data_IF_160034897816
#
_entry.id   IF_160034897816
#
_cell.length_a   1.000
_cell.length_b   1.000
_cell.length_c   1.000
_cell.angle_alpha   90.00
_cell.angle_beta   90.00
_cell.angle_gamma   90.00
#
_symmetry.space_group_name_H-M   'P 1'
#
loop_
_entity.id
_entity.type
_entity.pdbx_description
1 polymer ?
#
# COMPACT_ATOMS: atom_id res chain seq x y z
N UNK A 1 15.76 -3.93 0.58
CA UNK A 1 14.89 -4.57 0.74
C UNK A 1 14.81 -5.57 1.37
N UNK A 2 14.19 -5.73 2.54
CA UNK A 2 14.19 -6.22 3.91
C UNK A 2 12.87 -7.79 3.41
N UNK A 3 13.20 -8.95 3.28
CA UNK A 3 12.11 -10.31 2.46
C UNK A 3 11.84 -10.51 4.10
N UNK A 4 10.81 -11.34 4.15
CA UNK A 4 10.08 -11.95 5.07
C UNK A 4 9.73 -13.40 4.69
N UNK A 5 10.20 -14.80 5.02
CA UNK A 5 9.80 -16.00 4.63
C UNK A 5 8.68 -16.13 5.02
N UNK A 6 7.32 -17.12 3.66
CA UNK A 6 6.34 -17.04 4.11
C UNK A 6 6.28 -19.17 3.79
N UNK A 7 5.80 -19.85 4.46
CA UNK A 7 5.76 -21.03 4.01
C UNK A 7 4.26 -21.64 4.38
N UNK A 8 3.76 -21.81 3.05
CA UNK A 8 2.54 -22.52 2.37
C UNK A 8 2.47 -23.81 2.43
N UNK A 9 1.31 -24.55 2.47
CA UNK A 9 1.31 -25.85 2.64
C UNK A 9 0.46 -25.84 0.52
N UNK A 10 1.10 -26.58 0.11
CA UNK A 10 0.74 -26.91 -1.66
C UNK A 10 0.73 -27.93 -1.81
N UNK A 11 -0.74 -28.90 -2.78
CA UNK A 11 -0.85 -30.14 -2.61
C UNK A 11 0.43 -30.38 -4.01
N UNK A 12 0.47 -31.61 -4.01
CA UNK A 12 2.19 -32.19 -4.06
C UNK A 12 1.55 -31.86 -6.06
N UNK A 13 0.49 -32.59 -6.43
CA UNK A 13 0.08 -32.36 -7.90
C UNK A 13 0.42 -30.75 -8.18
N UNK A 14 -0.13 -29.42 -7.43
CA UNK A 14 0.29 -28.12 -7.89
C UNK A 14 1.62 -27.72 -8.17
N UNK A 15 2.34 -28.42 -6.85
CA UNK A 15 3.68 -28.11 -6.77
C UNK A 15 4.74 -28.82 -8.01
N UNK A 16 4.15 -29.83 -8.53
CA UNK A 16 4.62 -30.29 -10.05
C UNK A 16 4.43 -29.62 -11.54
N UNK A 17 3.38 -29.04 -11.28
CA UNK A 17 2.67 -28.08 -12.25
C UNK A 17 3.51 -26.62 -12.35
N UNK A 18 4.28 -26.36 -11.01
CA UNK A 18 4.90 -25.19 -10.53
C UNK A 18 5.76 -25.41 -11.02
N UNK A 19 6.46 -26.67 -11.19
CA UNK A 19 7.93 -26.71 -11.23
C UNK A 19 8.07 -26.57 -12.68
N UNK A 20 7.02 -27.66 -13.54
CA UNK A 20 6.89 -27.72 -14.88
C UNK A 20 7.40 -26.45 -15.59
N UNK A 21 6.21 -25.51 -14.70
CA UNK A 21 5.94 -23.88 -15.75
C UNK A 21 7.18 -23.05 -15.20
N UNK A 22 7.85 -23.45 -14.12
CA UNK A 22 9.38 -22.33 -13.71
C UNK A 22 10.27 -22.96 -14.71
N UNK A 23 10.42 -24.40 -15.11
CA UNK A 23 11.12 -24.86 -16.17
C UNK A 23 11.11 -24.54 -17.30
N UNK A 24 9.85 -24.07 -17.82
CA UNK A 24 9.52 -23.84 -19.26
C UNK A 24 9.39 -22.29 -19.44
N UNK A 25 9.78 -21.68 -17.95
CA UNK A 25 9.90 -20.43 -18.12
C UNK A 25 11.31 -19.70 -17.73
N UNK A 26 12.21 -20.82 -17.55
CA UNK A 26 13.59 -20.44 -17.24
C UNK A 26 13.65 -19.54 -15.92
N UNK A 27 12.86 -20.19 -14.92
CA UNK A 27 12.93 -19.65 -13.79
C UNK A 27 12.74 -20.06 -12.58
N UNK A 28 12.19 -20.22 -11.57
CA UNK A 28 11.98 -20.82 -10.18
C UNK A 28 10.78 -20.72 -9.61
N UNK A 29 10.71 -21.89 -9.14
CA UNK A 29 8.97 -21.52 -8.44
C UNK A 29 8.94 -20.46 -7.53
N UNK A 30 10.02 -20.24 -7.08
CA UNK A 30 9.97 -19.02 -5.76
C UNK A 30 9.29 -17.42 -6.14
N UNK A 31 9.70 -17.57 -7.73
CA UNK A 31 9.81 -16.25 -8.35
C UNK A 31 8.61 -15.94 -9.27
N UNK A 32 8.29 -17.61 -9.34
CA UNK A 32 6.72 -17.50 -10.13
C UNK A 32 6.15 -17.47 -9.06
N UNK A 33 5.95 -17.74 -7.74
CA UNK A 33 5.00 -17.46 -7.02
C UNK A 33 4.96 -15.74 -6.39
N UNK A 34 6.21 -15.51 -5.96
CA UNK A 34 6.29 -14.44 -5.50
C UNK A 34 5.92 -13.21 -6.38
N UNK A 35 6.08 -13.07 -8.34
CA UNK A 35 5.32 -12.43 -9.39
C UNK A 35 3.90 -12.67 -9.34
N UNK A 36 3.07 -13.71 -9.30
CA UNK A 36 1.46 -14.17 -9.18
C UNK A 36 1.02 -12.91 -7.62
N UNK A 37 2.06 -13.55 -6.33
CA UNK A 37 1.74 -12.45 -5.43
C UNK A 37 1.74 -11.19 -5.27
N UNK A 38 2.99 -10.82 -6.04
CA UNK A 38 3.41 -8.89 -6.24
C UNK A 38 1.75 -8.72 -7.38
N UNK A 39 1.55 -9.52 -8.42
CA UNK A 39 0.27 -9.13 -9.05
C UNK A 39 -0.86 -9.36 -8.62
N UNK A 40 -1.22 -10.57 -7.72
CA UNK A 40 -2.32 -10.02 -7.10
C UNK A 40 -3.12 -9.08 -6.08
N UNK A 41 -1.51 -8.77 -5.36
CA UNK A 41 -2.01 -7.35 -4.63
C UNK A 41 -1.98 -6.10 -5.13
N UNK A 42 -1.38 -5.85 -5.86
CA UNK A 42 -1.62 -4.88 -7.18
C UNK A 42 -3.04 -4.87 -7.79
N UNK A 43 -3.72 -4.02 -7.23
CA UNK A 43 -5.28 -4.00 -7.30
C UNK A 43 -4.90 -2.80 -8.36
N UNK A 44 -5.62 -2.98 -9.86
CA UNK A 44 -5.38 -1.95 -10.84
C UNK A 44 -6.37 -0.25 -10.62
N UNK A 45 -7.23 -0.70 -9.76
CA UNK A 45 -7.77 0.66 -9.47
C UNK A 45 -7.12 1.47 -8.44
N UNK A 46 -6.09 1.42 -7.81
CA UNK A 46 -5.17 1.44 -6.86
C UNK A 46 -4.04 1.72 -7.44
N UNK A 47 -3.70 1.33 -8.23
CA UNK A 47 -2.28 2.13 -9.33
C UNK A 47 -2.85 3.38 -9.81
N UNK A 48 -2.10 4.59 -9.07
CA UNK A 48 -2.30 5.29 -9.24
C UNK A 48 -3.60 6.67 -8.70
N UNK A 49 -3.89 5.59 -7.38
CA UNK A 49 -4.89 5.73 -6.07
C UNK A 49 -4.17 7.28 -5.23
N UNK A 50 -2.84 6.92 -5.15
CA UNK A 50 -1.94 7.40 -4.20
C UNK A 50 -1.34 8.86 -4.80
N UNK A 51 -1.97 8.53 -6.32
CA UNK A 51 -0.82 10.20 -7.38
C UNK A 51 -2.77 11.54 -7.52
N UNK A 52 -3.72 10.34 -7.60
CA UNK A 52 -4.69 11.05 -7.59
C UNK A 52 -4.90 11.36 -6.45
N UNK A 53 -4.85 10.50 -4.94
CA UNK A 53 -5.18 11.22 -3.68
C UNK A 53 -4.26 12.28 -3.18
N UNK A 54 -2.76 12.71 -3.70
CA UNK A 54 -1.48 13.90 -3.53
C UNK A 54 -2.30 14.80 -4.33
N UNK A 55 -2.89 14.85 -5.57
CA UNK A 55 -3.16 15.87 -6.34
C UNK A 55 -4.34 16.38 -6.04
N UNK A 56 -5.14 15.57 -5.22
CA UNK A 56 -6.51 16.07 -4.58
C UNK A 56 -5.87 16.79 -3.40
N UNK A 57 -5.34 16.38 -2.89
CA UNK A 57 -4.80 17.29 -1.65
C UNK A 57 -4.43 18.59 -2.05
N UNK A 58 -3.54 18.38 -2.36
CA UNK A 58 -2.66 19.84 -3.13
C UNK A 58 -3.49 20.71 -3.60
N UNK A 59 -4.72 20.22 -4.62
CA UNK A 59 -5.63 21.27 -5.29
C UNK A 59 -7.14 21.64 -4.19
N UNK A 60 -6.58 21.03 -2.89
CA UNK A 60 -7.63 21.25 -2.33
C UNK A 60 -7.37 22.10 -0.57
N UNK A 61 -6.00 21.57 -0.59
CA UNK A 61 -5.37 22.13 0.80
C UNK A 61 -6.11 23.38 1.24
N UNK A 62 -5.11 24.44 -0.01
CA UNK A 62 -6.35 26.10 0.87
C UNK A 62 -7.32 26.12 1.28
N UNK A 63 -8.10 25.37 0.66
CA UNK A 63 -10.08 25.62 0.85
C UNK A 63 -10.00 24.54 2.26
N UNK A 64 -9.43 23.36 2.89
CA UNK A 64 -9.58 22.86 4.04
C UNK A 64 -8.88 23.90 5.19
N UNK A 65 -8.05 24.77 4.98
CA UNK A 65 -6.88 25.74 5.48
C UNK A 65 -8.01 27.06 6.00
N UNK A 66 -9.00 27.13 4.79
CA UNK A 66 -9.79 28.21 4.88
C UNK A 66 -11.23 27.90 6.07
N UNK A 67 -11.71 26.64 5.86
CA UNK A 67 -13.17 25.67 6.38
C UNK A 67 -12.46 25.58 7.76
N UNK A 68 -11.18 24.73 8.42
CA UNK A 68 -10.29 25.10 9.63
C UNK A 68 -9.70 26.16 9.94
N UNK A 69 -9.80 27.56 10.33
CA UNK A 69 -8.73 28.62 10.85
C UNK A 69 -8.11 28.53 11.78
N UNK A 70 -9.07 27.40 12.71
CA UNK A 70 -8.57 27.02 14.39
C UNK A 70 -7.50 26.05 14.27
N UNK A 71 -7.56 24.96 13.35
CA UNK A 71 -6.24 23.69 13.48
C UNK A 71 -5.38 24.30 12.49
N UNK A 72 -4.88 25.28 12.30
CA UNK A 72 -3.59 25.61 11.34
C UNK A 72 -2.25 25.10 12.75
N UNK A 73 -1.56 24.28 11.97
CA UNK A 73 -0.84 23.16 12.80
C UNK A 73 0.65 24.50 13.40
N UNK A 74 0.92 25.82 12.45
CA UNK A 74 1.76 26.47 13.08
C UNK A 74 1.27 27.56 14.34
N UNK A 75 -0.68 27.54 14.12
CA UNK A 75 -1.42 28.35 14.77
C UNK A 75 -0.63 28.18 16.82
N UNK A 76 0.09 28.91 17.63
CA UNK A 76 0.41 28.23 18.55
C UNK A 76 -0.98 28.42 19.86
N UNK A 77 -2.08 29.04 19.28
CA UNK A 77 -3.04 28.69 20.33
C UNK A 77 -3.69 27.30 19.52
N UNK A 78 -3.73 27.13 18.92
CA UNK A 78 -4.80 25.40 18.12
C UNK A 78 -4.46 24.58 18.77
N UNK A 79 -3.32 24.78 19.85
CA UNK A 79 -2.95 23.02 20.18
C UNK A 79 -3.48 22.91 21.41
N UNK A 80 -4.25 23.95 22.42
CA UNK A 80 -3.87 24.38 23.87
C UNK A 80 -6.17 24.27 23.87
N UNK A 81 -6.81 24.36 22.89
CA UNK A 81 -8.36 24.31 23.43
C UNK A 81 -8.51 22.49 23.67
N UNK A 82 -7.77 21.58 23.17
CA UNK A 82 -8.32 20.26 23.33
C UNK A 82 -8.26 19.71 24.54
N UNK A 83 -7.67 20.33 25.57
CA UNK A 83 -7.35 19.90 26.64
C UNK A 83 -8.08 20.25 28.11
N UNK A 84 -9.09 19.05 28.08
CA UNK A 84 -10.71 19.07 28.98
C UNK A 84 -9.72 19.39 30.24
N UNK A 85 -10.09 20.63 31.01
CA UNK A 85 -9.37 21.18 32.54
C UNK A 85 -9.92 19.73 33.28
N UNK A 86 -8.82 18.95 34.25
CA UNK A 86 -9.26 17.67 35.26
C UNK A 86 -10.12 18.96 36.80
#
# INVERSE_FOLDING_TARGET
MASKPVTIRVPEELHARLQQRAEAEGTTVTALITEAAANAVRDPRLEGAAEVFRAFVADNADAFDAAFPDDDPDDPDGLDASRPAA
#
